data_IF_249611874899
#
_entry.id   IF_249611874899
#
_cell.length_a   1.000
_cell.length_b   1.000
_cell.length_c   1.000
_cell.angle_alpha   90.00
_cell.angle_beta   90.00
_cell.angle_gamma   90.00
#
_symmetry.space_group_name_H-M   'P 1'
#
loop_
_entity.id
_entity.type
_entity.pdbx_description
1 polymer ?
#
# COMPACT_ATOMS: atom_id res chain seq x y z
N UNK A 1 -11.17 32.30 -19.40
CA UNK A 1 -10.81 30.85 -18.39
C UNK A 1 -10.67 29.81 -18.96
N UNK A 2 -9.33 29.52 -18.23
CA UNK A 2 -8.12 28.31 -18.20
C UNK A 2 -9.02 26.81 -18.11
N UNK A 3 -9.65 26.39 -18.92
CA UNK A 3 -9.86 24.86 -18.43
C UNK A 3 -9.15 24.03 -17.33
N UNK A 4 -10.05 24.09 -16.49
CA UNK A 4 -9.59 23.38 -14.97
C UNK A 4 -9.77 21.82 -15.61
N UNK A 5 -9.06 21.13 -16.19
CA UNK A 5 -8.65 19.32 -16.25
C UNK A 5 -8.56 19.10 -14.66
N UNK A 6 -10.13 18.92 -13.53
CA UNK A 6 -9.92 17.55 -13.10
C UNK A 6 -9.65 16.39 -13.60
N UNK A 7 -8.99 16.04 -13.75
CA UNK A 7 -8.50 14.55 -14.45
C UNK A 7 -8.55 13.65 -12.93
N UNK A 8 -8.94 12.61 -13.00
CA UNK A 8 -9.00 11.72 -11.95
C UNK A 8 -7.84 10.91 -11.62
N UNK A 9 -6.94 11.18 -12.71
CA UNK A 9 -5.23 11.06 -12.76
C UNK A 9 -4.55 11.88 -11.62
N UNK A 10 -5.11 13.10 -11.01
CA UNK A 10 -4.49 14.31 -10.34
C UNK A 10 -3.80 13.33 -8.92
N UNK A 11 -4.69 12.82 -8.16
CA UNK A 11 -4.03 11.98 -6.95
C UNK A 11 -3.90 10.71 -6.97
N UNK A 12 -3.60 10.47 -8.33
CA UNK A 12 -2.90 9.20 -8.81
C UNK A 12 -1.64 9.39 -9.22
N UNK A 13 -1.25 10.74 -9.58
CA UNK A 13 0.44 10.75 -9.56
C UNK A 13 1.19 10.46 -8.78
N UNK A 14 0.33 10.69 -7.64
CA UNK A 14 1.04 10.12 -6.01
C UNK A 14 1.34 8.65 -5.89
N UNK A 15 0.65 7.64 -6.33
CA UNK A 15 0.81 6.56 -6.24
C UNK A 15 1.95 5.77 -7.13
N UNK A 16 1.82 6.58 -8.15
CA UNK A 16 3.14 6.19 -9.34
C UNK A 16 4.14 6.52 -8.34
N UNK A 17 4.39 7.58 -8.12
CA UNK A 17 5.80 8.18 -7.41
C UNK A 17 6.05 7.54 -5.76
N UNK A 18 4.99 6.92 -5.48
CA UNK A 18 4.92 5.92 -4.14
C UNK A 18 5.88 4.87 -4.41
N UNK A 19 5.65 4.27 -5.69
CA UNK A 19 6.35 2.34 -5.81
C UNK A 19 6.18 1.61 -5.38
N UNK A 20 4.98 0.70 -5.31
CA UNK A 20 4.19 -0.23 -4.55
C UNK A 20 4.92 -1.97 -4.72
N UNK A 21 5.19 -2.20 -3.53
CA UNK A 21 6.05 -3.45 -3.69
C UNK A 21 5.38 -4.68 -3.00
N UNK A 22 5.33 -5.78 -3.17
CA UNK A 22 5.17 -6.71 -1.92
C UNK A 22 6.18 -7.15 -1.09
N UNK A 23 5.95 -7.48 0.24
CA UNK A 23 6.98 -7.91 1.37
C UNK A 23 8.17 -8.15 0.75
N UNK A 24 8.46 -9.22 -0.23
CA UNK A 24 9.43 -9.63 -1.04
C UNK A 24 10.49 -8.89 -1.97
N UNK A 25 9.47 -7.55 -2.20
CA UNK A 25 10.07 -6.72 -3.30
C UNK A 25 9.67 -6.59 -4.77
N UNK A 26 8.65 -7.51 -4.70
CA UNK A 26 7.86 -7.81 -5.82
C UNK A 26 7.07 -6.53 -6.24
N UNK A 27 6.94 -6.20 -7.75
CA UNK A 27 5.60 -5.57 -8.49
C UNK A 27 4.75 -6.63 -9.16
N UNK A 28 4.77 -7.45 -9.12
CA UNK A 28 3.40 -8.75 -9.62
C UNK A 28 3.09 -9.59 -8.76
N UNK A 29 2.11 -10.53 -8.65
CA UNK A 29 1.47 -11.15 -8.08
C UNK A 29 2.24 -12.75 -7.87
N UNK A 30 3.15 -12.37 -8.96
CA UNK A 30 3.75 -14.07 -9.17
C UNK A 30 4.08 -15.00 -8.23
N UNK A 31 4.78 -14.41 -6.78
CA UNK A 31 5.26 -15.30 -5.76
C UNK A 31 3.88 -15.23 -4.42
N UNK A 32 2.74 -14.99 -5.22
CA UNK A 32 1.04 -15.52 -4.46
C UNK A 32 0.89 -14.45 -3.48
N UNK A 33 2.00 -13.47 -3.30
CA UNK A 33 1.80 -12.43 -2.31
C UNK A 33 0.63 -10.89 -2.87
N UNK A 34 -0.25 -11.17 -2.17
CA UNK A 34 -1.43 -10.12 -3.02
C UNK A 34 -1.59 -8.66 -1.75
N UNK A 35 -0.34 -8.51 -1.15
CA UNK A 35 -0.68 -7.45 -0.24
C UNK A 35 0.60 -6.15 -0.82
N UNK A 36 0.55 -4.94 -1.18
CA UNK A 36 1.39 -3.81 -1.68
C UNK A 36 1.57 -2.65 -0.66
N UNK A 37 2.21 -2.29 -0.27
CA UNK A 37 2.74 -1.17 -0.01
C UNK A 37 3.55 -0.27 -0.85
N UNK A 38 3.77 0.97 -0.03
CA UNK A 38 4.62 2.07 -0.67
C UNK A 38 6.15 1.57 -0.28
N UNK A 39 7.05 2.07 -0.92
CA UNK A 39 8.48 1.62 -0.81
C UNK A 39 9.24 3.15 -0.60
N UNK A 40 8.28 4.30 -0.86
CA UNK A 40 8.97 5.27 -0.90
C UNK A 40 7.65 6.48 -0.23
N UNK A 41 7.79 6.99 0.96
CA UNK A 41 7.09 8.07 0.83
C UNK A 41 7.02 9.63 0.69
N UNK A 42 5.98 9.80 -0.33
CA UNK A 42 5.75 10.87 -0.66
C UNK A 42 4.82 12.12 -0.38
N UNK A 43 4.11 11.45 0.29
CA UNK A 43 3.44 12.74 1.46
C UNK A 43 2.99 12.24 2.40
N UNK A 44 2.33 12.95 3.39
CA UNK A 44 1.46 12.83 4.72
C UNK A 44 0.25 11.56 4.44
N UNK A 45 -0.02 11.46 3.70
CA UNK A 45 -1.07 10.54 3.14
C UNK A 45 -0.38 9.62 2.82
N UNK A 46 0.66 9.28 2.41
CA UNK A 46 1.32 8.35 1.76
C UNK A 46 1.11 6.95 3.21
N UNK A 47 0.76 5.92 2.37
CA UNK A 47 0.54 4.46 3.52
C UNK A 47 1.81 3.96 4.51
N UNK A 48 1.55 3.37 5.46
CA UNK A 48 3.34 3.30 6.13
C UNK A 48 3.83 2.15 4.99
N UNK A 49 4.92 2.19 4.42
CA UNK A 49 6.12 1.27 3.90
C UNK A 49 5.98 -0.12 5.00
N UNK A 50 6.63 -1.19 4.16
CA UNK A 50 6.62 -2.66 4.37
C UNK A 50 7.87 -2.34 6.11
N UNK A 51 9.01 -1.35 5.98
CA UNK A 51 9.81 -1.00 7.38
C UNK A 51 8.85 -0.38 8.39
N UNK A 52 8.34 0.52 8.58
CA UNK A 52 7.42 1.42 9.12
C UNK A 52 5.95 0.55 9.75
N UNK A 53 5.91 -0.78 9.24
CA UNK A 53 4.72 -1.45 9.70
C UNK A 53 5.76 -3.20 11.27
N UNK A 54 5.18 -2.67 12.27
CA UNK A 54 5.90 -3.31 12.96
C UNK A 54 5.83 -4.86 13.07
N UNK A 55 6.27 -6.06 13.77
CA UNK A 55 6.36 -7.14 13.62
C UNK A 55 5.07 -7.58 14.32
N UNK A 56 4.10 -6.95 15.07
CA UNK A 56 3.23 -6.73 16.10
C UNK A 56 2.11 -6.68 15.06
N UNK A 57 2.12 -5.59 14.42
CA UNK A 57 1.09 -5.21 13.45
C UNK A 57 0.97 -6.28 12.22
N UNK A 58 2.20 -7.41 11.71
CA UNK A 58 1.81 -8.27 11.03
C UNK A 58 1.34 -9.30 11.40
N UNK A 59 1.67 -9.66 13.23
CA UNK A 59 1.17 -10.86 13.69
C UNK A 59 -0.45 -10.57 13.97
N UNK A 60 -0.98 -9.09 14.36
CA UNK A 60 -1.90 -9.25 14.25
C UNK A 60 -3.04 -9.27 13.46
N UNK A 61 -2.80 -8.42 12.06
CA UNK A 61 -3.17 -8.90 10.93
C UNK A 61 -3.56 -10.14 10.31
N UNK A 62 -2.18 -10.77 10.63
CA UNK A 62 -2.51 -12.13 10.28
C UNK A 62 -3.09 -12.70 11.12
N UNK A 63 -3.56 -12.79 12.70
CA UNK A 63 -4.18 -13.71 13.32
C UNK A 63 -5.87 -13.08 13.01
N UNK A 64 -6.04 -11.89 12.58
CA UNK A 64 -7.21 -11.73 12.45
C UNK A 64 -7.80 -12.12 10.93
N UNK A 65 -6.95 -11.95 10.13
CA UNK A 65 -7.14 -12.83 8.80
C UNK A 65 -7.40 -14.44 8.32
N UNK A 66 -6.79 -15.01 9.54
CA UNK A 66 -7.03 -16.47 9.93
C UNK A 66 -8.23 -16.79 10.53
N UNK A 67 -8.76 -15.60 11.75
CA UNK A 67 -9.82 -15.52 12.01
C UNK A 67 -10.79 -15.59 11.82
N UNK A 68 -10.71 -14.20 10.75
CA UNK A 68 -12.03 -13.72 10.38
C UNK A 68 -12.63 -14.20 8.77
N UNK A 69 -11.44 -13.91 7.84
CA UNK A 69 -11.08 -13.87 6.44
C UNK A 69 -10.71 -12.79 6.26
N UNK A 70 -10.59 -11.96 6.86
CA UNK A 70 -10.08 -10.64 6.45
C UNK A 70 -9.29 -9.62 7.82
N UNK A 71 -9.14 -8.91 7.37
CA UNK A 71 -8.22 -7.89 8.13
C UNK A 71 -9.17 -6.37 7.92
N UNK A 72 -9.20 -6.06 9.07
CA UNK A 72 -9.79 -4.48 9.43
C UNK A 72 -9.01 -3.14 9.16
N UNK A 73 -8.13 -3.52 9.65
CA UNK A 73 -6.99 -2.82 9.67
C UNK A 73 -5.29 -2.82 9.79
N UNK A 74 -4.60 -2.45 8.52
CA UNK A 74 -3.10 -3.48 8.45
C UNK A 74 -2.33 -2.05 7.83
#
# INVERSE_FOLDING_TARGET
MAYKQNSPFKNLNRWFKEEWKTPGGKEDYSEGENTFRPTKKVSKETPKTWSEVTPESKRKAQKEKNTKGRVTKY
#
